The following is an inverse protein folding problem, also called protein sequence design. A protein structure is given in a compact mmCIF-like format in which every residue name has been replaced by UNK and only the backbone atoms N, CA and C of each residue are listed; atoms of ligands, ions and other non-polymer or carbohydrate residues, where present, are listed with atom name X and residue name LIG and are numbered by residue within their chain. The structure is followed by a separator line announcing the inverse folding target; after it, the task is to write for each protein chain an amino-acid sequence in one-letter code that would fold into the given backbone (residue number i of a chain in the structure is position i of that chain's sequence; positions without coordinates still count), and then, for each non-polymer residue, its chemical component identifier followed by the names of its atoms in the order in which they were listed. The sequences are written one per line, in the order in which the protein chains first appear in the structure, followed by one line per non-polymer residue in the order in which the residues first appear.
data_IF_387153685331
#
_entry.id   IF_387153685331
#
_cell.length_a   1.000
_cell.length_b   1.000
_cell.length_c   1.000
_cell.angle_alpha   90.00
_cell.angle_beta   90.00
_cell.angle_gamma   90.00
#
_symmetry.space_group_name_H-M   'P 1'
#
loop_
_entity.id
_entity.type
_entity.pdbx_description
1 polymer ?
#
# COMPACT_ATOMS: atom_id res chain seq x y z
N UNK A 1 -12.03 27.09 -11.51
CA UNK A 1 -11.74 25.74 -10.21
C UNK A 1 -11.10 26.76 -9.30
N UNK A 2 -11.67 26.81 -8.24
CA UNK A 2 -11.30 27.55 -6.81
C UNK A 2 -10.75 26.64 -5.52
N UNK A 3 -9.64 27.29 -5.33
CA UNK A 3 -8.74 26.25 -4.73
C UNK A 3 -9.07 25.16 -3.65
N UNK A 4 -10.59 25.81 -3.23
CA UNK A 4 -11.45 24.33 -2.39
C UNK A 4 -11.61 23.63 -3.43
N UNK A 5 -12.43 23.98 -4.74
CA UNK A 5 -12.61 22.31 -5.65
C UNK A 5 -11.38 21.45 -5.87
N UNK A 6 -9.97 22.10 -5.90
CA UNK A 6 -8.85 21.16 -6.17
C UNK A 6 -8.52 20.00 -4.94
N UNK A 7 -8.74 20.84 -3.68
CA UNK A 7 -8.09 19.98 -2.45
C UNK A 7 -9.10 18.82 -2.28
N UNK A 8 -10.63 19.31 -2.46
CA UNK A 8 -11.44 18.17 -2.44
C UNK A 8 -11.39 16.81 -3.35
N UNK A 9 -11.29 17.79 -4.63
CA UNK A 9 -10.70 16.56 -5.53
C UNK A 9 -9.68 15.61 -5.29
N UNK A 10 -8.46 15.97 -4.63
CA UNK A 10 -7.27 15.80 -4.46
C UNK A 10 -7.35 14.55 -3.23
N UNK A 11 -8.02 15.31 -2.21
CA UNK A 11 -8.63 14.30 -0.89
C UNK A 11 -9.47 13.06 -1.84
N UNK A 12 -10.20 13.22 -2.40
CA UNK A 12 -10.75 12.12 -2.51
C UNK A 12 -10.07 11.16 -4.00
N UNK A 13 -9.25 11.60 -4.36
CA UNK A 13 -8.43 10.65 -5.38
C UNK A 13 -7.47 9.70 -3.99
N UNK A 14 -6.91 10.40 -2.92
CA UNK A 14 -6.29 9.76 -2.26
C UNK A 14 -6.99 8.74 -1.76
N UNK A 15 -8.08 8.81 -1.07
CA UNK A 15 -8.97 8.27 -0.36
C UNK A 15 -9.75 6.49 -1.60
N UNK A 16 -9.34 7.10 -2.74
CA UNK A 16 -9.85 6.13 -3.79
C UNK A 16 -8.51 4.76 -3.81
N UNK A 17 -7.56 5.81 -3.69
CA UNK A 17 -6.01 4.68 -3.81
C UNK A 17 -6.00 4.49 -2.90
N UNK A 18 -6.32 4.77 -1.57
CA UNK A 18 -6.06 3.94 0.03
C UNK A 18 -7.00 2.72 -0.79
N UNK A 19 -8.36 2.91 -0.56
CA UNK A 19 -9.28 1.88 -0.78
C UNK A 19 -8.69 0.52 -1.83
N UNK A 20 -8.16 0.92 -2.82
CA UNK A 20 -7.79 0.43 -3.95
C UNK A 20 -6.32 -0.58 -3.34
N UNK A 21 -5.51 -0.06 -2.84
CA UNK A 21 -4.29 -0.69 -2.27
C UNK A 21 -4.84 -1.71 -0.75
N UNK A 22 -5.51 -0.85 0.22
CA UNK A 22 -6.16 -2.09 1.08
C UNK A 22 -6.94 -3.07 0.46
N UNK A 23 -7.84 -2.82 -0.45
CA UNK A 23 -8.43 -3.94 -1.25
C UNK A 23 -7.53 -5.19 -1.91
N UNK A 24 -6.70 -4.83 -2.46
CA UNK A 24 -5.60 -5.38 -3.13
C UNK A 24 -4.68 -6.06 -2.15
N UNK A 25 -4.39 -5.84 -1.24
CA UNK A 25 -3.23 -6.12 0.00
C UNK A 25 -4.16 -7.24 0.72
N UNK A 26 -5.79 -7.01 1.19
CA UNK A 26 -6.33 -7.92 2.30
C UNK A 26 -7.32 -9.02 1.19
N UNK A 27 -7.50 -8.91 -0.51
CA UNK A 27 -8.36 -10.04 -0.77
C UNK A 27 -7.16 -10.44 -2.01
N UNK A 28 -6.51 -9.59 -2.55
CA UNK A 28 -5.38 -10.82 -3.58
C UNK A 28 -4.36 -12.20 -2.57
N UNK A 29 -4.09 -11.66 -1.84
CA UNK A 29 -3.35 -12.95 -1.61
C UNK A 29 -4.09 -13.45 0.19
N UNK A 30 -3.57 -15.02 0.05
CA UNK A 30 -4.53 -15.58 0.77
C UNK A 30 -3.45 -15.57 1.87
N UNK A 31 -2.19 -15.17 1.96
CA UNK A 31 -1.05 -14.80 2.97
C UNK A 31 -2.09 -13.67 4.26
N UNK A 32 -2.90 -12.75 3.53
CA UNK A 32 -3.30 -11.92 4.31
C UNK A 32 -4.32 -11.71 4.94
N UNK A 33 -5.08 -13.09 4.40
CA UNK A 33 -6.94 -13.23 5.26
C UNK A 33 -6.30 -13.27 6.35
N UNK A 34 -5.53 -13.45 7.58
CA UNK A 34 -5.21 -13.72 8.88
C UNK A 34 -4.65 -12.28 9.24
N UNK A 35 -4.03 -11.56 8.29
CA UNK A 35 -3.62 -10.24 8.83
C UNK A 35 -3.71 -9.16 8.07
N UNK A 36 -4.90 -8.30 8.38
CA UNK A 36 -5.49 -7.55 7.43
C UNK A 36 -4.68 -6.03 7.76
N UNK A 37 -4.32 -5.93 6.33
CA UNK A 37 -3.60 -4.12 6.39
C UNK A 37 -4.98 -2.83 6.87
N UNK A 38 -4.58 -2.51 7.72
CA UNK A 38 -5.76 -1.61 8.04
C UNK A 38 -5.42 0.00 7.80
N UNK A 39 -4.34 0.18 7.35
CA UNK A 39 -4.16 1.69 6.38
C UNK A 39 -2.42 1.61 5.47
N UNK A 40 -2.43 2.78 5.21
CA UNK A 40 -1.03 2.74 4.30
C UNK A 40 -0.01 3.60 5.15
N UNK A 41 -0.36 4.01 6.52
CA UNK A 41 0.61 4.63 7.64
C UNK A 41 2.18 3.48 7.89
N UNK A 42 3.25 4.19 8.07
CA UNK A 42 4.52 3.72 8.43
C UNK A 42 3.98 2.33 9.34
N UNK A 43 3.57 2.30 10.66
CA UNK A 43 3.04 1.87 11.78
C UNK A 43 1.76 0.80 11.58
N UNK A 44 1.08 1.08 10.59
CA UNK A 44 0.00 0.06 10.11
C UNK A 44 1.24 -0.55 8.86
N UNK A 45 1.30 -0.05 8.05
CA UNK A 45 2.57 -1.30 7.26
C UNK A 45 3.19 -2.43 7.95
N UNK A 46 4.13 -1.89 8.79
CA UNK A 46 4.88 -2.63 9.89
C UNK A 46 4.20 -3.61 10.69
N UNK A 47 2.89 -3.43 10.93
CA UNK A 47 2.04 -4.23 11.77
C UNK A 47 1.60 -5.14 11.03
N UNK A 48 1.51 -5.43 9.56
CA UNK A 48 0.70 -6.35 8.34
C UNK A 48 2.16 -6.74 7.95
N UNK A 49 3.57 -6.28 7.99
CA UNK A 49 5.04 -7.05 8.25
C UNK A 49 4.83 -8.46 8.72
N UNK A 50 4.72 -8.02 10.23
CA UNK A 50 5.18 -8.70 11.34
C UNK A 50 4.10 -9.29 11.65
N UNK A 51 2.65 -9.66 11.23
CA UNK A 51 1.74 -10.78 11.28
C UNK A 51 2.25 -11.64 10.04
N UNK A 52 2.76 -11.44 9.15
CA UNK A 52 2.75 -11.98 8.05
C UNK A 52 4.49 -12.92 8.19
N UNK A 53 5.11 -11.80 9.10
CA UNK A 53 6.43 -12.38 9.36
C UNK A 53 6.40 -13.57 10.02
N UNK A 54 4.67 -13.60 11.09
CA UNK A 54 5.11 -14.92 11.68
C UNK A 54 4.21 -16.35 10.93
N UNK A 55 4.00 -16.04 9.59
CA UNK A 55 4.19 -17.49 8.81
C UNK A 55 4.57 -17.63 7.96
N UNK A 56 5.36 -16.73 7.03
CA UNK A 56 6.54 -16.86 5.72
C UNK A 56 8.06 -15.85 6.66
N UNK A 57 9.17 -15.87 5.74
CA UNK A 57 10.37 -15.51 6.03
C UNK A 57 10.42 -13.88 5.98
N UNK A 58 11.01 -13.25 6.31
CA UNK A 58 11.36 -11.81 6.22
C UNK A 58 11.74 -11.85 4.62
N UNK A 59 11.97 -12.68 3.77
CA UNK A 59 12.67 -12.74 2.56
C UNK A 59 11.54 -12.66 1.57
N UNK A 60 10.70 -13.47 2.07
CA UNK A 60 8.93 -13.62 1.23
C UNK A 60 8.78 -12.20 1.49
N UNK A 61 8.30 -11.48 2.97
CA UNK A 61 7.49 -10.37 2.99
C UNK A 61 8.33 -9.29 2.41
N UNK A 62 9.25 -9.24 2.27
CA UNK A 62 10.21 -7.83 2.15
C UNK A 62 9.55 -7.36 0.48
N UNK A 63 9.51 -7.84 -0.41
CA UNK A 63 9.02 -7.40 -1.76
C UNK A 63 7.82 -6.65 -1.19
N UNK A 64 7.13 -7.58 -1.26
CA UNK A 64 5.55 -6.74 -0.45
C UNK A 64 5.70 -5.39 0.20
N UNK A 65 6.41 -6.16 0.99
CA UNK A 65 6.79 -4.38 2.21
C UNK A 65 7.24 -3.08 1.42
N UNK A 66 8.28 -3.62 0.78
CA UNK A 66 9.18 -2.35 -0.06
C UNK A 66 7.98 -1.94 -1.04
N UNK A 67 7.22 -2.49 -1.71
CA UNK A 67 6.59 -2.02 -2.70
C UNK A 67 5.17 -0.95 -1.93
N UNK A 68 4.77 -1.69 -0.88
CA UNK A 68 3.88 -1.18 -0.31
C UNK A 68 4.15 0.60 0.41
N UNK A 69 5.38 0.12 0.58
CA UNK A 69 6.15 1.51 1.19
C UNK A 69 5.99 3.09 0.47
N UNK A 70 6.50 2.24 -1.19
CA UNK A 70 6.92 2.69 -2.09
C UNK A 70 5.36 3.47 -2.66
N UNK A 71 4.80 2.64 -2.49
CA UNK A 71 3.15 3.10 -2.80
C UNK A 71 2.39 4.23 -2.31
N UNK A 72 2.83 4.46 -0.79
CA UNK A 72 2.52 4.73 0.24
C UNK A 72 3.42 6.34 0.17
N UNK A 73 4.22 6.77 -0.08
CA UNK A 73 5.03 7.37 -0.83
C UNK A 73 4.73 8.30 -2.03
N UNK A 74 4.73 7.52 -2.66
CA UNK A 74 4.28 8.15 -4.32
C UNK A 74 2.64 8.79 -4.00
N UNK A 75 1.83 8.29 -3.24
CA UNK A 75 0.27 8.82 -2.82
C UNK A 75 0.24 9.15 -1.86
N UNK A 76 1.51 10.12 -1.33
CA UNK A 76 1.32 11.07 0.14
C UNK A 76 0.28 10.21 0.96
N UNK A 77 0.15 9.36 0.89
CA UNK A 77 -0.41 8.43 2.16
C UNK A 77 0.68 8.22 3.69
N UNK A 78 2.02 8.19 3.70
CA UNK A 78 3.01 8.35 4.44
C UNK A 78 2.79 9.92 5.60
N UNK A 79 1.84 9.58 6.50
CA UNK A 79 1.81 10.74 7.40
C UNK A 79 2.56 11.73 8.01
N UNK A 80 4.02 10.97 8.04
CA UNK A 80 5.08 11.88 8.06
C UNK A 80 5.74 12.68 7.20
N UNK A 81 5.19 12.54 6.01
CA UNK A 81 5.10 13.12 4.37
C UNK A 81 3.78 13.82 3.97
N UNK A 82 2.64 14.42 5.08
CA UNK A 82 1.56 14.97 5.01
C UNK A 82 1.03 16.20 4.83
N UNK A 83 3.09 17.19 5.64
CA UNK A 83 2.99 18.46 4.90
C UNK A 83 3.26 18.96 3.62
N UNK A 84 4.04 17.60 2.71
CA UNK A 84 4.48 18.56 1.75
C UNK A 84 3.59 17.79 0.31
N UNK A 85 3.26 16.32 1.03
CA UNK A 85 2.31 16.05 -0.37
C UNK A 85 0.90 16.50 -0.70
N UNK A 86 0.42 17.15 0.54
CA UNK A 86 -0.63 18.13 0.28
C UNK A 86 -0.66 19.47 -0.40
N UNK A 87 0.23 19.78 -0.30
CA UNK A 87 1.13 21.26 -1.32
C UNK A 87 1.35 21.22 -3.15
N UNK A 88 1.54 20.16 -3.12
CA UNK A 88 1.44 19.44 -4.58
C UNK A 88 0.50 18.90 -5.62
N UNK A 89 0.01 18.05 -4.57
CA UNK A 89 -1.82 17.83 -5.26
C UNK A 89 -1.59 16.85 -6.24
N UNK A 90 -0.46 16.03 -6.64
CA UNK A 90 -0.11 15.34 -7.79
C UNK A 90 -0.33 13.76 -7.12
N UNK A 91 -0.72 13.08 -7.42
CA UNK A 91 -0.70 11.52 -7.13
C UNK A 91 0.74 11.29 -8.43
N UNK A 92 1.48 10.51 -8.32
CA UNK A 92 2.29 10.19 -9.41
C UNK A 92 1.78 9.58 -10.46
N UNK A 93 1.97 9.90 -11.91
CA UNK A 93 1.58 9.46 -12.58
C UNK A 93 1.90 7.47 -12.59
N UNK A 94 2.90 7.18 -12.13
CA UNK A 94 3.40 5.89 -11.48
C UNK A 94 2.45 5.11 -10.56
N UNK A 95 1.23 5.34 -10.34
CA UNK A 95 0.93 4.71 -9.10
C UNK A 95 0.21 3.10 -9.92
N UNK A 96 -0.48 3.49 -11.32
CA UNK A 96 -0.63 1.69 -12.04
C UNK A 96 0.30 0.99 -11.97
N UNK A 97 1.45 1.46 -12.24
CA UNK A 97 2.65 0.75 -11.90
C UNK A 97 3.49 0.37 -10.80
N UNK A 98 3.42 0.79 -9.88
CA UNK A 98 3.69 0.83 -8.38
C UNK A 98 2.62 -0.64 -7.97
N UNK A 99 1.75 -0.27 -8.28
CA UNK A 99 0.11 -0.90 -8.18
C UNK A 99 0.64 -2.53 -8.71
N UNK A 100 0.63 -2.58 -9.78
CA UNK A 100 1.06 -3.76 -10.53
C UNK A 100 1.92 -4.83 -9.83
N UNK A 101 3.44 -4.04 -9.48
CA UNK A 101 4.43 -4.24 -9.26
C UNK A 101 3.97 -4.78 -7.02
N UNK A 102 3.48 -4.31 -6.71
CA UNK A 102 2.76 -5.11 -5.35
C UNK A 102 1.94 -6.09 -5.40
N UNK A 103 1.05 -5.86 -6.79
CA UNK A 103 -0.31 -7.50 -7.03
C UNK A 103 1.10 -8.71 -7.60
N UNK A 104 2.51 -8.03 -8.09
CA UNK A 104 3.42 -9.25 -8.67
C UNK A 104 3.89 -9.42 -7.13
N UNK A 105 4.29 -8.79 -5.87
CA UNK A 105 4.95 -9.19 -4.63
C UNK A 105 4.15 -9.92 -3.87
N UNK A 106 2.96 -9.50 -4.17
CA UNK A 106 1.36 -10.49 -3.12
C UNK A 106 1.64 -11.72 -3.76
N UNK A 107 1.80 -12.03 -5.32
CA UNK A 107 1.26 -13.35 -5.81
C UNK A 107 2.67 -14.22 -5.39
N UNK A 108 3.95 -13.67 -5.55
CA UNK A 108 4.69 -14.35 -4.82
C UNK A 108 5.19 -15.10 -3.95
N UNK A 109 3.97 -14.22 -2.62
CA UNK A 109 3.63 -14.44 -1.01
C UNK A 109 3.05 -15.72 -1.31
N UNK A 110 1.76 -16.21 -1.99
CA UNK A 110 1.10 -16.83 -2.15
C UNK A 110 1.90 -18.69 -3.03
N UNK A 111 1.90 -18.22 -4.07
CA UNK A 111 3.02 -19.49 -4.60
C UNK A 111 4.28 -20.11 -3.75
N UNK A 112 4.52 -19.30 -2.68
CA UNK A 112 5.60 -19.93 -1.69
C UNK A 112 4.85 -20.05 -0.33
N UNK A 113 3.81 -19.84 -0.34
CA UNK A 113 3.10 -20.46 1.13
C UNK A 113 2.54 -22.20 0.67
N UNK A 114 2.68 -22.31 -0.74
CA UNK A 114 1.83 -24.06 -1.05
C UNK A 114 3.00 -25.00 -1.14
N UNK A 115 4.46 -24.29 -0.59
CA UNK A 115 5.69 -25.50 -1.14
C UNK A 115 6.01 -25.95 0.54
N UNK A 116 5.20 -25.41 1.52
CA UNK A 116 6.05 -25.49 2.83
C UNK A 116 4.98 -26.44 3.57
#
# INVERSE_FOLDING_TARGET
MTKSEGRTRNFRKRISIEREVLAVANEASEASRGVALLGLSEASIQRWVKGLECQLSERQVRPAERALKELSRATGLLADESRCAVAEGKVSSDFPNLLAEFKLALAQLDEKSADG
#
